data_IF_558355554341
#
_entry.id   IF_558355554341
#
_cell.length_a   1.000
_cell.length_b   1.000
_cell.length_c   1.000
_cell.angle_alpha   90.00
_cell.angle_beta   90.00
_cell.angle_gamma   90.00
#
_symmetry.space_group_name_H-M   'P 1'
#
loop_
_entity.id
_entity.type
_entity.pdbx_description
1 polymer ?
#
# COMPACT_ATOMS: atom_id res chain seq x y z
N UNK A 1 -7.14 9.77 13.81
CA UNK A 1 -6.61 8.80 13.04
C UNK A 1 -6.47 8.72 11.88
N UNK A 2 -5.37 8.54 11.50
CA UNK A 2 -5.13 8.50 9.71
C UNK A 2 -5.63 7.16 9.20
N UNK A 3 -6.83 7.02 8.15
CA UNK A 3 -6.76 5.47 7.71
C UNK A 3 -5.39 5.51 6.46
N UNK A 4 -4.40 4.54 6.16
CA UNK A 4 -3.59 4.60 5.44
C UNK A 4 -3.61 4.06 4.16
N UNK A 5 -4.79 3.15 4.49
CA UNK A 5 -5.57 2.29 2.83
C UNK A 5 -6.87 1.95 2.84
N UNK A 6 -7.69 2.92 1.77
CA UNK A 6 -9.58 2.39 1.80
C UNK A 6 -9.42 2.42 0.54
N UNK A 7 -10.98 1.91 0.28
CA UNK A 7 -11.78 1.75 -1.11
C UNK A 7 -12.98 2.46 -1.18
N UNK A 8 -12.73 3.11 0.00
CA UNK A 8 -13.93 4.19 0.78
C UNK A 8 -13.83 5.53 -0.03
N UNK A 9 -14.42 6.02 -1.23
CA UNK A 9 -14.33 7.16 -1.71
C UNK A 9 -14.69 8.34 -0.63
N UNK A 10 -15.68 8.19 0.38
CA UNK A 10 -15.99 9.16 1.00
C UNK A 10 -14.78 9.28 2.34
N UNK A 11 -14.00 8.89 2.24
CA UNK A 11 -13.44 8.98 3.42
C UNK A 11 -12.50 10.15 3.53
N UNK A 12 -12.56 10.68 4.90
CA UNK A 12 -11.63 11.73 5.95
C UNK A 12 -10.65 11.26 6.35
N UNK A 13 -9.61 11.86 6.38
CA UNK A 13 -8.32 11.63 7.14
C UNK A 13 -7.66 10.35 6.86
N UNK A 14 -7.87 10.24 5.08
CA UNK A 14 -7.34 8.85 4.95
C UNK A 14 -6.29 8.94 3.40
N UNK A 15 -5.72 7.99 3.29
CA UNK A 15 -5.71 7.80 1.81
C UNK A 15 -6.30 6.84 1.21
N UNK A 16 -7.03 7.67 0.13
CA UNK A 16 -8.33 6.73 -0.69
C UNK A 16 -7.38 6.08 -1.76
N UNK A 17 -7.39 4.69 -2.27
CA UNK A 17 -6.89 4.04 -3.40
C UNK A 17 -7.82 4.21 -4.60
N UNK A 18 -7.16 4.82 -5.59
CA UNK A 18 -7.15 4.87 -6.52
C UNK A 18 -6.94 4.20 -8.16
N UNK A 19 -7.86 4.23 -9.05
CA UNK A 19 -7.43 3.62 -10.42
C UNK A 19 -7.15 4.30 -11.35
N UNK A 20 -6.61 4.01 -12.34
CA UNK A 20 -5.88 5.54 -13.28
C UNK A 20 -7.61 5.92 -14.00
N UNK A 21 -7.71 6.92 -14.35
CA UNK A 21 -8.59 8.02 -14.32
C UNK A 21 -9.65 8.51 -13.58
N UNK A 22 -9.03 8.73 -12.59
CA UNK A 22 -10.27 8.99 -11.46
C UNK A 22 -10.12 10.65 -11.21
N UNK A 23 -11.18 11.14 -10.95
CA UNK A 23 -11.51 12.40 -10.82
C UNK A 23 -11.42 12.65 -8.81
N UNK A 24 -10.13 13.64 -8.74
CA UNK A 24 -9.86 13.80 -7.22
C UNK A 24 -10.81 14.81 -6.87
N UNK A 25 -11.28 14.32 -5.58
CA UNK A 25 -11.93 15.43 -4.48
C UNK A 25 -10.52 16.30 -4.19
N UNK A 26 -11.86 17.52 -3.27
CA UNK A 26 -10.80 18.56 -3.04
C UNK A 26 -10.20 18.21 -1.56
N UNK A 27 -9.10 18.17 -1.36
CA UNK A 27 -8.29 18.24 -0.29
C UNK A 27 -8.76 16.26 0.63
N UNK A 28 -8.74 15.39 -0.26
CA UNK A 28 -8.51 14.26 -0.30
C UNK A 28 -6.87 13.71 -0.37
N UNK A 29 -6.55 12.85 -0.33
CA UNK A 29 -4.96 12.09 -0.66
C UNK A 29 -5.42 10.99 -1.03
N UNK A 30 -4.42 10.20 -2.03
CA UNK A 30 -4.55 9.49 -3.33
C UNK A 30 -3.28 8.45 -3.30
N UNK A 31 -3.19 6.98 -2.89
CA UNK A 31 -2.45 6.66 -3.75
C UNK A 31 -3.03 5.62 -4.90
N UNK A 32 -2.09 6.14 -6.42
CA UNK A 32 -2.73 5.31 -7.88
C UNK A 32 -1.88 4.17 -7.82
N UNK A 33 -2.59 3.46 -8.67
CA UNK A 33 -1.64 1.85 -8.81
C UNK A 33 -2.73 1.24 -9.46
N UNK A 34 -2.65 0.19 -10.26
CA UNK A 34 -3.34 -1.03 -10.89
C UNK A 34 -3.03 -1.96 -10.22
N UNK A 35 -4.46 -2.57 -9.96
CA UNK A 35 -4.40 -3.91 -8.85
C UNK A 35 -3.38 -5.13 -9.30
N UNK A 36 -3.31 -6.01 -9.03
CA UNK A 36 -2.19 -7.10 -9.67
C UNK A 36 -3.96 -8.53 -10.09
N UNK A 37 -5.04 -8.05 -9.67
CA UNK A 37 -6.28 -8.81 -10.46
C UNK A 37 -6.69 -8.10 -11.65
N UNK A 38 -6.44 -6.58 -12.11
CA UNK A 38 -6.57 -6.34 -13.09
C UNK A 38 -5.44 -5.84 -14.58
N UNK A 39 -4.44 -6.75 -14.29
CA UNK A 39 -3.11 -6.66 -14.87
C UNK A 39 -3.04 -7.35 -16.29
N UNK A 40 -4.24 -8.20 -16.54
CA UNK A 40 -4.86 -9.15 -17.67
C UNK A 40 -4.26 -8.37 -19.18
N UNK A 41 -5.19 -7.05 -19.34
CA UNK A 41 -5.38 -6.55 -20.44
C UNK A 41 -5.22 -5.11 -20.16
N UNK A 42 -3.85 -4.42 -19.60
CA UNK A 42 -3.42 -3.15 -19.10
C UNK A 42 -2.97 -2.83 -20.41
N UNK A 43 -3.39 -1.77 -21.21
CA UNK A 43 -3.38 -0.79 -22.56
C UNK A 43 -2.25 0.03 -22.03
N UNK A 44 -1.68 0.44 -23.04
CA UNK A 44 -0.73 1.75 -23.30
C UNK A 44 -1.24 2.68 -22.70
N UNK A 45 -2.49 3.10 -23.24
CA UNK A 45 -3.23 3.94 -22.55
C UNK A 45 -3.56 4.08 -21.13
N UNK A 46 -4.01 3.39 -20.56
CA UNK A 46 -4.01 2.84 -18.78
C UNK A 46 -2.70 3.39 -18.40
N UNK A 47 -1.47 2.72 -18.76
CA UNK A 47 -0.02 3.20 -18.16
C UNK A 47 0.31 4.29 -18.56
N UNK A 48 0.03 5.19 -19.79
CA UNK A 48 0.34 6.79 -19.74
C UNK A 48 -0.94 7.72 -18.56
N UNK A 49 -2.36 6.95 -18.29
CA UNK A 49 -3.24 7.80 -17.22
C UNK A 49 -2.90 7.56 -15.89
N UNK A 50 -2.34 6.57 -15.40
CA UNK A 50 -1.28 5.71 -14.33
C UNK A 50 -0.24 6.89 -14.06
N UNK A 51 0.80 6.84 -15.21
CA UNK A 51 2.04 8.13 -14.85
C UNK A 51 1.47 9.54 -14.98
N UNK A 52 0.24 9.66 -15.44
CA UNK A 52 -0.34 11.22 -15.39
C UNK A 52 -0.58 11.46 -13.80
N UNK A 53 -1.71 10.60 -13.53
CA UNK A 53 -2.64 10.77 -12.20
C UNK A 53 -1.16 10.86 -11.08
N UNK A 54 -0.60 9.62 -10.92
CA UNK A 54 0.38 9.40 -10.37
C UNK A 54 1.48 10.98 -9.89
N UNK A 55 1.46 11.64 -11.21
CA UNK A 55 2.45 13.04 -10.59
C UNK A 55 1.06 14.29 -10.23
N UNK A 56 -0.10 14.00 -10.02
CA UNK A 56 -0.52 14.66 -8.90
C UNK A 56 -0.27 14.98 -7.67
N UNK A 57 -0.61 16.63 -7.49
CA UNK A 57 -0.05 16.59 -5.74
C UNK A 57 -0.88 15.85 -4.71
N UNK A 58 -2.38 15.50 -5.05
CA UNK A 58 -3.14 14.78 -3.99
C UNK A 58 -2.69 13.64 -4.19
N UNK A 59 -1.75 12.94 -5.14
CA UNK A 59 -1.71 11.65 -4.94
C UNK A 59 -0.21 11.68 -4.38
N UNK A 60 -0.03 10.68 -2.94
CA UNK A 60 0.64 10.73 -2.29
C UNK A 60 1.84 9.38 -2.30
N UNK A 61 1.12 7.88 -2.78
CA UNK A 61 1.52 6.80 -3.11
C UNK A 61 1.48 6.37 -4.08
N UNK A 62 2.10 5.31 -5.13
CA UNK A 62 1.65 4.35 -5.87
C UNK A 62 1.13 3.28 -5.39
N UNK A 63 0.12 2.56 -5.90
CA UNK A 63 -0.60 1.15 -5.62
C UNK A 63 -1.72 1.63 -5.21
N UNK A 64 -2.89 0.70 -5.03
CA UNK A 64 -2.74 -0.79 -4.51
C UNK A 64 -2.26 -1.06 -6.34
N UNK A 65 -0.85 -1.91 -6.19
CA UNK A 65 -0.61 -3.02 -7.09
C UNK A 65 -0.24 -4.09 -6.06
N UNK A 66 0.49 -4.78 -6.99
CA UNK A 66 1.36 -6.40 -6.00
C UNK A 66 1.14 -8.16 -6.97
N UNK A 67 0.98 -8.83 -6.07
CA UNK A 67 1.14 -10.01 -6.43
C UNK A 67 0.17 -10.64 -5.76
N UNK A 68 -0.63 -11.68 -6.73
CA UNK A 68 -1.65 -12.25 -5.98
C UNK A 68 -1.33 -13.89 -6.84
N UNK A 69 -1.28 -14.80 -6.24
CA UNK A 69 -0.88 -16.18 -6.69
C UNK A 69 -1.92 -17.08 -6.55
N UNK A 70 -3.45 -16.45 -6.28
CA UNK A 70 -4.25 -16.81 -6.15
C UNK A 70 -5.74 -16.55 -7.27
N UNK A 71 -5.29 -15.39 -7.63
CA UNK A 71 -6.34 -14.57 -8.41
C UNK A 71 -5.40 -13.35 -8.92
N UNK A 72 -6.31 -13.23 -10.40
CA UNK A 72 -5.60 -12.01 -11.44
C UNK A 72 -4.47 -13.19 -12.72
N UNK A 73 -3.93 -12.52 -13.71
CA UNK A 73 -3.11 -13.17 -14.57
C UNK A 73 -2.40 -13.48 -14.05
N UNK A 74 -1.15 -14.86 -15.06
CA UNK A 74 -0.28 -15.50 -14.32
C UNK A 74 1.34 -14.30 -13.34
N UNK A 75 1.94 -14.70 -13.08
CA UNK A 75 2.31 -14.01 -11.56
C UNK A 75 3.58 -12.78 -12.44
N UNK A 76 4.09 -13.73 -13.73
CA UNK A 76 5.04 -13.08 -14.90
C UNK A 76 4.34 -11.81 -15.01
N UNK A 77 2.89 -11.79 -15.39
CA UNK A 77 2.08 -10.40 -15.93
C UNK A 77 2.43 -9.71 -14.43
N UNK A 78 1.46 -9.78 -13.49
CA UNK A 78 1.83 -9.19 -12.55
C UNK A 78 2.83 -8.54 -11.87
N UNK A 79 4.29 -9.32 -11.99
CA UNK A 79 5.68 -8.62 -11.89
C UNK A 79 5.94 -7.92 -12.94
N UNK A 80 5.64 -7.85 -14.53
CA UNK A 80 5.35 -7.18 -15.30
C UNK A 80 5.39 -5.28 -15.03
N UNK A 81 3.94 -5.54 -14.53
CA UNK A 81 3.23 -4.62 -14.24
C UNK A 81 3.80 -4.17 -12.77
N UNK A 82 3.75 -4.52 -11.77
CA UNK A 82 4.43 -4.09 -10.55
C UNK A 82 6.54 -3.62 -10.81
N UNK A 83 6.88 -4.12 -11.77
CA UNK A 83 8.55 -3.57 -11.97
C UNK A 83 7.95 -2.15 -12.72
N UNK A 84 6.95 -1.74 -13.14
CA UNK A 84 6.36 -0.52 -14.02
C UNK A 84 5.84 0.49 -12.83
N UNK A 85 5.25 0.03 -11.93
CA UNK A 85 4.96 0.63 -10.41
C UNK A 85 6.32 0.97 -9.45
N UNK A 86 6.84 -0.15 -9.34
CA UNK A 86 8.29 0.49 -8.74
C UNK A 86 8.88 1.72 -9.35
N UNK A 87 9.42 1.75 -10.69
CA UNK A 87 9.75 2.56 -11.57
C UNK A 87 9.73 3.98 -11.43
N UNK A 88 8.11 3.52 -11.44
CA UNK A 88 6.93 5.16 -10.98
C UNK A 88 7.34 5.81 -9.83
N UNK A 89 7.20 4.85 -8.38
CA UNK A 89 7.39 5.28 -7.07
C UNK A 89 9.04 5.88 -6.40
N UNK A 90 9.98 5.52 -7.10
CA UNK A 90 11.53 5.86 -7.72
C UNK A 90 11.51 7.34 -7.78
N UNK A 91 10.88 6.96 -9.45
CA UNK A 91 11.16 8.13 -10.08
C UNK A 91 10.04 9.43 -9.17
N UNK A 92 8.99 9.50 -8.80
CA UNK A 92 8.68 10.20 -8.04
C UNK A 92 9.03 10.47 -6.64
N UNK A 93 9.67 9.79 -5.97
CA UNK A 93 10.17 9.31 -4.41
C UNK A 93 8.96 9.52 -3.82
N UNK A 94 7.85 8.53 -4.22
CA UNK A 94 6.61 8.15 -3.28
C UNK A 94 6.62 6.68 -2.68
N UNK A 95 5.94 6.18 -1.95
CA UNK A 95 5.40 5.16 -1.63
C UNK A 95 5.14 3.88 -2.02
N UNK A 96 4.99 3.27 -1.71
CA UNK A 96 4.47 1.97 -2.39
C UNK A 96 3.83 1.17 -1.60
N UNK A 97 2.31 1.27 -1.62
CA UNK A 97 1.62 0.38 -1.26
C UNK A 97 1.12 -1.06 -2.12
N UNK A 98 1.79 -2.21 -1.30
CA UNK A 98 1.48 -3.68 -2.26
C UNK A 98 0.44 -4.54 -1.51
N UNK A 99 -0.36 -5.05 -2.52
CA UNK A 99 -1.02 -6.72 -2.78
C UNK A 99 -0.31 -7.24 -2.59
N UNK A 100 -0.02 -8.29 -1.33
CA UNK A 100 0.84 -9.69 -1.61
C UNK A 100 -0.06 -10.60 -1.00
N UNK A 101 0.17 -11.82 -1.87
CA UNK A 101 -1.11 -12.76 -1.43
C UNK A 101 -0.31 -13.87 -1.97
N UNK A 102 0.08 -15.19 -1.01
CA UNK A 102 1.31 -16.10 -1.37
C UNK A 102 2.37 -16.23 -2.45
N UNK A 103 2.92 -14.73 -2.43
CA UNK A 103 3.94 -14.11 -3.12
C UNK A 103 4.98 -13.48 -1.96
N UNK A 104 5.29 -14.03 -1.15
CA UNK A 104 5.83 -13.05 0.24
C UNK A 104 7.86 -13.04 -0.48
N UNK A 105 8.33 -14.23 -1.08
CA UNK A 105 9.38 -14.48 -1.63
C UNK A 105 9.80 -13.78 -2.64
N UNK A 106 8.86 -13.64 -3.65
CA UNK A 106 9.12 -12.61 -4.80
C UNK A 106 9.21 -11.21 -4.48
N UNK A 107 8.53 -10.60 -3.28
CA UNK A 107 8.31 -9.37 -3.36
C UNK A 107 9.59 -8.45 -2.43
N UNK A 108 10.02 -9.80 -1.73
CA UNK A 108 11.00 -10.27 -0.84
C UNK A 108 12.85 -10.00 -1.79
N UNK A 109 12.47 -10.85 -3.11
CA UNK A 109 13.75 -10.49 -3.99
C UNK A 109 13.79 -9.53 -4.55
N UNK A 110 11.83 -9.03 -4.84
CA UNK A 110 12.22 -8.13 -6.06
C UNK A 110 12.19 -6.16 -5.04
N UNK A 111 12.23 -5.84 -3.42
CA UNK A 111 13.00 -5.13 -2.53
C UNK A 111 14.63 -5.28 -2.80
N UNK A 112 14.58 -6.62 -2.62
CA UNK A 112 16.27 -6.53 -2.75
C UNK A 112 16.94 -5.99 -4.05
N UNK A 113 16.47 -6.55 -4.89
CA UNK A 113 16.75 -6.05 -5.97
C UNK A 113 16.80 -4.62 -6.69
N UNK A 114 15.77 -3.79 -6.27
CA UNK A 114 15.78 -2.53 -6.50
C UNK A 114 16.11 -1.56 -6.03
N UNK A 115 16.38 -2.27 -3.87
CA UNK A 115 16.61 -1.26 -3.26
C UNK A 115 16.07 0.32 -2.89
N UNK A 116 14.59 -0.09 -3.03
CA UNK A 116 14.19 0.93 -2.79
C UNK A 116 14.46 2.09 -1.82
N UNK A 117 14.17 3.22 -2.01
CA UNK A 117 14.34 4.71 -1.00
C UNK A 117 13.56 5.05 -0.40
N UNK A 118 12.03 4.80 -0.65
CA UNK A 118 10.70 4.82 -0.45
C UNK A 118 10.63 3.54 0.94
N UNK A 119 9.11 3.91 1.62
CA UNK A 119 8.94 2.81 2.18
C UNK A 119 7.75 2.05 1.03
N UNK A 120 8.20 0.84 1.34
CA UNK A 120 6.89 -0.54 0.58
C UNK A 120 6.24 -0.92 1.58
N UNK A 121 4.99 -0.79 1.78
CA UNK A 121 3.65 -0.81 2.70
C UNK A 121 3.15 -2.36 2.14
N UNK A 122 3.08 -3.23 2.79
CA UNK A 122 1.99 -4.24 2.75
C UNK A 122 0.86 -4.06 3.44
N UNK A 123 -0.43 -3.87 2.69
CA UNK A 123 -1.35 -3.38 3.37
C UNK A 123 -2.54 -5.19 2.91
N UNK A 124 -2.98 -4.98 4.55
CA UNK A 124 -3.99 -6.15 4.22
C UNK A 124 -3.41 -7.28 5.13
N UNK A 125 -2.39 -6.96 6.05
CA UNK A 125 -1.42 -7.92 6.40
C UNK A 125 -2.35 -9.18 7.33
N UNK A 126 -2.21 -9.99 7.02
CA UNK A 126 -2.91 -11.34 7.76
C UNK A 126 -2.27 -12.25 7.96
N UNK A 127 -0.61 -12.42 7.99
CA UNK A 127 0.30 -13.23 8.50
C UNK A 127 0.77 -13.71 9.64
N UNK A 128 0.90 -14.77 9.65
CA UNK A 128 2.08 -15.21 11.12
C UNK A 128 2.85 -14.53 11.48
N UNK A 129 3.07 -14.30 13.00
CA UNK A 129 3.98 -14.00 13.53
C UNK A 129 5.81 -13.78 12.72
N UNK A 130 6.30 -15.56 12.35
CA UNK A 130 7.12 -15.40 11.75
C UNK A 130 7.55 -14.85 10.22
N UNK A 131 6.42 -14.62 9.74
CA UNK A 131 6.39 -14.10 8.19
C UNK A 131 6.48 -12.29 8.21
N UNK A 132 5.76 -12.14 9.76
CA UNK A 132 5.77 -10.51 10.06
C UNK A 132 7.09 -10.20 10.34
N UNK A 133 7.87 -10.89 10.84
CA UNK A 133 9.32 -10.96 11.32
C UNK A 133 10.14 -11.00 10.52
N UNK A 134 10.42 -11.63 9.80
CA UNK A 134 11.10 -11.90 8.10
C UNK A 134 10.80 -10.67 7.34
N UNK A 135 9.25 -10.25 7.21
CA UNK A 135 9.22 -8.60 6.19
C UNK A 135 9.44 -7.61 6.84
N UNK A 136 9.67 -7.39 8.14
CA UNK A 136 10.48 -6.52 9.01
C UNK A 136 11.89 -6.88 8.61
N UNK A 137 12.43 -7.84 8.88
CA UNK A 137 13.87 -7.47 8.73
C UNK A 137 14.37 -7.33 7.08
N UNK A 138 13.32 -7.26 6.55
CA UNK A 138 13.34 -6.69 5.14
C UNK A 138 12.99 -5.09 4.82
N UNK A 139 12.98 -4.74 5.80
CA UNK A 139 12.60 -3.51 6.00
C UNK A 139 11.00 -2.76 5.74
N UNK A 140 10.03 -3.74 5.22
CA UNK A 140 8.51 -3.74 5.03
C UNK A 140 8.18 -2.86 6.47
N UNK A 141 7.41 -2.12 5.59
CA UNK A 141 5.52 -1.84 6.71
C UNK A 141 4.71 -2.52 6.77
N UNK A 142 4.27 -2.86 7.89
CA UNK A 142 3.12 -3.20 7.46
C UNK A 142 1.71 -2.48 8.09
N UNK A 143 0.03 -2.76 7.54
CA UNK A 143 0.04 -2.03 7.59
C UNK A 143 -1.77 -3.00 8.01
N UNK A 144 -2.13 -2.85 9.11
CA UNK A 144 -3.20 -4.40 9.76
C UNK A 144 -4.94 -3.32 9.54
N UNK A 145 -5.75 -4.33 9.01
CA UNK A 145 -6.96 -3.50 8.94
C UNK A 145 -7.69 -4.92 10.18
N UNK A 146 -8.70 -4.85 9.82
CA UNK A 146 -10.43 -5.93 10.81
C UNK A 146 -9.46 -6.94 11.02
N UNK A 147 -9.11 -7.59 9.84
CA UNK A 147 -8.68 -9.11 9.99
C UNK A 147 -7.58 -9.63 10.24
N UNK A 148 -6.76 -8.42 11.38
CA UNK A 148 -5.05 -9.08 11.18
C UNK A 148 -4.92 -9.99 12.10
N UNK A 149 -4.05 -10.57 12.60
CA UNK A 149 -3.50 -11.39 13.13
C UNK A 149 -2.56 -11.06 14.33
N UNK A 150 -3.38 -11.11 16.12
CA UNK A 150 -3.72 -10.48 16.66
C UNK A 150 -1.58 -10.60 17.26
N UNK A 151 -1.08 -11.57 17.29
CA UNK A 151 0.21 -11.99 17.92
C UNK A 151 1.05 -11.22 16.70
N UNK A 152 0.86 -11.15 15.40
CA UNK A 152 1.73 -10.50 14.42
C UNK A 152 1.75 -9.09 14.89
N UNK A 153 0.69 -8.59 15.33
CA UNK A 153 0.69 -6.96 15.56
C UNK A 153 1.45 -6.84 16.79
N UNK A 154 1.84 -7.50 17.79
CA UNK A 154 2.51 -7.33 19.14
C UNK A 154 3.83 -7.19 19.05
N UNK A 155 4.44 -7.62 17.33
CA UNK A 155 5.85 -8.07 17.25
C UNK A 155 6.01 -6.83 16.41
N UNK A 156 4.93 -5.98 15.97
CA UNK A 156 5.37 -4.93 14.36
C UNK A 156 5.85 -3.87 15.64
N UNK A 157 7.18 -3.32 15.47
CA UNK A 157 7.46 -2.02 16.48
C UNK A 157 6.94 -0.98 15.56
N UNK A 158 6.36 0.15 16.31
CA UNK A 158 5.16 1.32 15.62
C UNK A 158 5.88 2.20 14.97
N UNK A 159 6.86 2.41 14.67
CA UNK A 159 7.67 2.61 13.49
C UNK A 159 7.45 2.13 12.26
N UNK A 160 6.80 1.16 12.27
CA UNK A 160 6.48 -0.06 10.63
C UNK A 160 4.67 -0.41 10.94
N UNK A 161 4.54 -0.01 12.04
CA UNK A 161 2.77 -0.29 12.20
C UNK A 161 1.80 1.11 11.66
N UNK A 162 1.32 0.21 10.53
CA UNK A 162 -0.15 1.44 10.11
C UNK A 162 -1.28 0.68 10.75
N UNK A 163 -2.65 1.33 10.70
CA UNK A 163 -3.90 1.02 10.44
C UNK A 163 -4.66 1.63 9.08
N UNK A 164 -5.61 0.71 8.54
CA UNK A 164 -6.15 0.56 7.36
C UNK A 164 -7.66 0.21 7.87
N UNK A 165 -8.78 0.71 6.89
CA UNK A 165 -9.96 -0.19 6.83
C UNK A 165 -10.02 -1.08 5.72
N UNK A 166 -9.19 -0.39 4.29
CA UNK A 166 -9.65 -1.38 3.69
C UNK A 166 -11.10 -1.16 2.78
N UNK A 167 -11.62 -2.52 2.77
CA UNK A 167 -13.00 -2.81 2.20
C UNK A 167 -13.88 -2.79 3.52
N UNK A 168 -13.69 -2.68 4.86
CA UNK A 168 -14.46 -2.58 6.03
C UNK A 168 -14.90 -1.28 6.45
N UNK A 169 -16.59 -1.65 6.49
CA UNK A 169 -17.67 -1.14 6.73
C UNK A 169 -17.01 -0.65 8.96
N UNK A 170 -15.94 -0.96 9.15
CA UNK A 170 -15.39 -0.52 10.77
C UNK A 170 -14.41 0.69 10.56
N UNK A 171 -15.08 1.57 11.64
CA UNK A 171 -14.47 3.03 11.51
C UNK A 171 -12.61 2.76 11.89
N UNK A 172 -12.00 3.28 11.25
CA UNK A 172 -10.23 3.39 11.60
C UNK A 172 -10.41 3.73 13.56
N UNK A 173 -10.93 4.41 13.95
CA UNK A 173 -10.51 4.40 15.21
C UNK A 173 -10.77 3.46 16.03
N UNK A 174 -12.02 1.94 15.68
CA UNK A 174 -12.09 0.89 16.17
C UNK A 174 -10.84 -0.15 16.02
N UNK A 175 -10.56 0.38 14.72
CA UNK A 175 -9.23 -1.03 14.68
C UNK A 175 -7.94 -0.61 15.16
N UNK A 176 -8.27 0.79 15.09
CA UNK A 176 -6.58 1.50 15.65
C UNK A 176 -6.51 1.22 17.11
N UNK A 177 -7.81 0.93 17.90
CA UNK A 177 -8.02 0.37 19.31
C UNK A 177 -7.73 -0.71 19.52
N UNK A 178 -7.79 -1.35 18.54
CA UNK A 178 -7.44 -3.11 18.59
C UNK A 178 -5.78 -3.39 18.86
N UNK A 179 -5.30 -2.95 17.89
CA UNK A 179 -3.72 -2.51 17.59
C UNK A 179 -2.66 -1.99 19.16
N UNK A 180 -1.62 -2.51 18.71
CA UNK A 180 -0.26 -1.85 19.51
C UNK A 180 -0.74 -0.58 19.79
N UNK A 181 0.05 -0.30 20.23
CA UNK A 181 0.80 1.38 19.82
C UNK A 181 1.23 2.08 19.06
N UNK A 182 -0.22 2.32 18.29
CA UNK A 182 0.60 3.60 17.00
C UNK A 182 1.42 4.53 16.68
N UNK A 183 2.25 4.99 15.94
CA UNK A 183 3.33 5.87 15.53
C UNK A 183 2.56 7.31 15.25
N UNK A 184 1.70 8.32 15.61
CA UNK A 184 0.69 9.04 15.20
C UNK A 184 1.01 9.86 14.33
N UNK A 185 2.35 10.11 13.97
CA UNK A 185 2.98 10.98 12.81
C UNK A 185 3.85 9.93 12.25
N UNK A 186 3.44 8.15 11.50
CA UNK A 186 4.14 7.72 10.93
C UNK A 186 3.73 7.82 9.68
N UNK A 187 2.14 8.03 9.37
CA UNK A 187 1.22 8.51 8.15
C UNK A 187 2.19 9.82 7.55
N UNK A 188 2.33 10.64 8.44
CA UNK A 188 2.88 12.08 7.91
C UNK A 188 4.34 12.17 7.18
N UNK A 189 5.03 11.67 8.08
CA UNK A 189 5.79 10.95 7.67
C UNK A 189 6.25 10.20 6.65
N UNK A 190 5.33 8.88 6.03
CA UNK A 190 6.01 8.27 5.07
C UNK A 190 5.36 9.38 3.72
N UNK A 191 4.32 9.75 4.15
CA UNK A 191 3.37 10.67 2.82
C UNK A 191 4.00 11.96 2.54
N UNK A 192 5.20 12.39 3.54
CA UNK A 192 5.42 14.14 3.28
C UNK A 192 4.70 14.83 3.47
N UNK A 193 3.79 14.29 4.15
CA UNK A 193 2.42 15.68 4.79
C UNK A 193 3.07 16.51 5.18
N UNK A 194 3.01 18.00 5.17
CA UNK A 194 3.21 19.18 5.78
C UNK A 194 2.12 18.89 6.82
N UNK A 195 2.84 19.18 8.06
CA UNK A 195 2.36 19.08 9.32
C UNK A 195 2.09 20.70 9.06
N UNK A 196 0.97 21.21 9.46
CA UNK A 196 0.46 22.78 9.91
C UNK A 196 0.46 22.60 10.87
#
# INVERSE_FOLDING_TARGET
MFDFHTHNPDAIDAMINAEPGFIPRQGAIYSVGIHPWNCANVTDMELRRLDADARLDCVKAIGETGLDKLRGAPIERQTELLIHHIALSEELHKPLVLHIVRAFPEIIALKHRFKPRKPWIIHGFRGKPQQAAELLRHGFYLSLGKHFNQESAKIIPSERLLAETDDSDMDITEIAAMLPTLDPALPSKILSLKIS
#
